data_IF_485684304913
#
_entry.id   IF_485684304913
#
_cell.length_a   1.000
_cell.length_b   1.000
_cell.length_c   1.000
_cell.angle_alpha   90.00
_cell.angle_beta   90.00
_cell.angle_gamma   90.00
#
_symmetry.space_group_name_H-M   'P 1'
#
loop_
_entity.id
_entity.type
_entity.pdbx_description
1 polymer ?
#
# COMPACT_ATOMS: atom_id res chain seq x y z
N UNK A 1 36.12 50.13 74.16
CA UNK A 1 36.31 49.22 73.54
C UNK A 1 35.22 48.46 73.39
N UNK A 2 34.23 48.29 71.85
CA UNK A 2 32.82 47.63 72.27
C UNK A 2 33.58 46.23 71.91
N UNK A 3 32.68 45.11 72.91
CA UNK A 3 32.83 43.89 72.85
C UNK A 3 32.47 43.31 71.21
N UNK A 4 33.35 42.54 70.93
CA UNK A 4 32.72 42.23 69.42
C UNK A 4 31.38 40.71 69.73
N UNK A 5 30.29 40.75 69.26
CA UNK A 5 29.49 39.29 69.62
C UNK A 5 30.16 38.28 68.64
N UNK A 6 29.89 37.90 69.91
CA UNK A 6 30.83 36.01 69.15
C UNK A 6 29.74 35.21 68.94
N UNK A 7 30.00 34.74 67.81
CA UNK A 7 29.31 33.32 67.33
C UNK A 7 29.29 32.29 67.35
N UNK A 8 28.29 31.58 68.79
CA UNK A 8 28.81 29.91 68.44
C UNK A 8 28.20 29.25 67.39
N UNK A 9 28.80 28.25 67.69
CA UNK A 9 28.87 27.36 66.17
C UNK A 9 28.53 25.83 67.14
N UNK A 10 27.61 25.42 67.16
CA UNK A 10 27.27 23.84 67.89
C UNK A 10 27.19 22.94 66.66
N UNK A 11 28.28 21.96 67.04
CA UNK A 11 28.59 20.75 66.14
C UNK A 11 27.31 19.58 66.69
N UNK A 12 26.94 18.39 65.72
CA UNK A 12 25.86 17.17 65.63
C UNK A 12 26.57 16.59 67.16
N UNK A 13 27.69 16.90 67.83
CA UNK A 13 27.63 15.90 69.00
C UNK A 13 27.88 17.08 70.41
N UNK A 14 27.44 18.20 69.97
CA UNK A 14 26.78 19.24 71.10
C UNK A 14 28.35 20.28 71.32
N UNK A 15 29.22 20.30 70.07
CA UNK A 15 30.84 21.12 71.13
C UNK A 15 30.07 22.46 70.56
N UNK A 16 30.68 23.24 70.76
CA UNK A 16 30.31 24.85 70.65
C UNK A 16 31.68 25.03 70.06
N UNK A 17 32.26 25.69 69.05
CA UNK A 17 32.62 26.51 68.49
C UNK A 17 32.86 28.35 68.68
N UNK A 18 33.88 28.58 68.93
CA UNK A 18 34.02 30.59 68.30
C UNK A 18 34.38 30.70 66.96
N UNK A 19 33.63 31.34 66.52
CA UNK A 19 33.80 31.63 64.80
C UNK A 19 34.02 33.32 64.59
N UNK A 20 34.75 33.72 64.46
CA UNK A 20 35.40 35.01 64.40
C UNK A 20 34.01 36.16 63.71
N UNK A 21 33.23 35.25 62.78
CA UNK A 21 32.55 35.92 61.69
C UNK A 21 31.36 35.03 61.08
N UNK A 22 30.50 35.68 60.81
CA UNK A 22 28.98 35.13 60.63
C UNK A 22 28.95 34.48 59.48
N UNK A 23 30.22 34.86 58.47
CA UNK A 23 30.27 33.96 57.24
C UNK A 23 31.13 33.35 57.36
N UNK A 24 32.27 32.66 58.31
CA UNK A 24 33.13 31.88 58.74
C UNK A 24 32.16 30.58 59.21
N UNK A 25 30.98 31.12 60.39
CA UNK A 25 30.05 30.30 60.65
C UNK A 25 29.62 29.36 59.83
N UNK A 26 28.91 30.30 59.03
CA UNK A 26 27.96 29.77 58.08
C UNK A 26 28.90 28.82 56.83
N UNK A 27 30.39 29.06 56.97
CA UNK A 27 31.34 28.50 56.00
C UNK A 27 31.53 26.64 56.89
N UNK A 28 31.40 27.09 58.30
CA UNK A 28 31.97 25.90 58.78
C UNK A 28 30.61 24.97 59.01
N UNK A 29 29.38 25.31 58.97
CA UNK A 29 28.33 24.90 59.47
C UNK A 29 27.71 23.84 58.18
N UNK A 30 28.32 24.65 56.68
CA UNK A 30 28.14 23.93 55.12
C UNK A 30 29.02 22.70 55.44
N UNK A 31 30.24 22.88 55.56
CA UNK A 31 31.64 22.23 56.06
C UNK A 31 31.11 20.54 56.54
N UNK A 32 30.63 21.15 57.64
CA UNK A 32 29.96 19.48 59.05
C UNK A 32 29.04 19.11 58.15
N UNK A 33 28.27 20.26 57.54
CA UNK A 33 27.36 18.96 56.82
C UNK A 33 27.15 18.13 55.83
N UNK A 34 28.38 19.13 54.60
CA UNK A 34 29.15 17.83 53.63
C UNK A 34 29.70 17.21 54.27
N UNK A 35 30.83 16.91 55.03
CA UNK A 35 30.91 15.46 55.98
C UNK A 35 30.03 14.74 56.51
N UNK A 36 28.64 14.98 56.95
CA UNK A 36 27.37 14.51 57.31
C UNK A 36 26.72 13.89 56.00
N UNK A 37 27.08 14.23 55.18
CA UNK A 37 26.71 13.43 53.97
C UNK A 37 27.38 12.70 52.97
N UNK A 38 28.82 12.77 53.51
CA UNK A 38 29.57 11.58 52.90
C UNK A 38 29.74 10.90 54.16
N UNK A 39 29.66 10.99 55.41
CA UNK A 39 29.38 9.58 56.15
C UNK A 39 28.27 9.29 55.73
N UNK A 40 27.01 9.39 55.73
CA UNK A 40 25.72 8.83 55.04
C UNK A 40 25.82 7.89 53.87
N UNK A 41 26.65 8.64 53.20
CA UNK A 41 26.75 8.16 51.94
C UNK A 41 27.40 6.66 51.96
N UNK A 42 28.44 7.09 52.74
CA UNK A 42 29.42 5.90 53.02
C UNK A 42 28.56 4.50 53.91
N UNK A 43 27.95 5.46 55.16
CA UNK A 43 26.76 4.22 56.03
C UNK A 43 25.81 3.33 54.71
N UNK A 44 25.15 3.79 53.74
CA UNK A 44 24.65 3.54 52.90
C UNK A 44 24.53 3.74 51.52
N UNK A 45 25.66 2.58 50.82
CA UNK A 45 25.96 3.00 49.61
C UNK A 45 24.91 2.97 48.61
N UNK A 46 23.65 1.83 49.28
CA UNK A 46 22.81 1.51 48.38
C UNK A 46 21.62 2.53 47.79
N UNK A 47 21.73 3.35 49.07
CA UNK A 47 20.64 4.44 48.51
C UNK A 47 20.98 5.39 47.69
N UNK A 48 22.45 6.08 47.77
CA UNK A 48 23.36 6.78 47.30
C UNK A 48 23.39 6.26 45.55
N UNK A 49 23.67 4.87 45.06
CA UNK A 49 23.14 4.33 43.97
C UNK A 49 21.64 4.57 43.47
N UNK A 50 21.16 4.48 44.28
CA UNK A 50 19.29 4.41 43.85
C UNK A 50 19.13 5.92 43.60
N UNK A 51 19.59 6.51 44.73
CA UNK A 51 19.28 8.07 44.32
C UNK A 51 19.72 9.11 43.08
N UNK A 52 21.40 8.07 42.96
CA UNK A 52 21.39 8.81 41.12
C UNK A 52 21.00 8.06 40.09
N UNK A 53 20.51 6.54 40.46
CA UNK A 53 19.92 6.23 39.65
C UNK A 53 18.74 6.59 38.80
N UNK A 54 18.01 7.55 39.73
CA UNK A 54 16.06 8.11 40.00
C UNK A 54 16.96 9.63 39.00
N UNK A 55 17.95 9.55 39.29
CA UNK A 55 18.17 11.16 39.10
C UNK A 55 18.59 11.32 37.66
N UNK A 56 19.52 9.86 37.08
CA UNK A 56 20.15 9.96 36.02
C UNK A 56 18.22 10.02 34.97
N UNK A 57 17.50 8.61 35.75
CA UNK A 57 16.27 8.70 34.86
C UNK A 57 15.51 10.05 35.25
N UNK A 58 15.78 10.41 35.90
CA UNK A 58 14.48 12.63 35.59
C UNK A 58 15.67 13.01 34.44
N UNK A 59 16.67 13.04 34.35
CA UNK A 59 17.35 13.59 33.24
C UNK A 59 17.50 13.12 32.20
N UNK A 60 17.39 11.81 31.89
CA UNK A 60 17.40 10.86 30.40
C UNK A 60 15.50 11.66 29.82
N UNK A 61 14.73 11.62 30.98
CA UNK A 61 13.43 12.11 31.02
C UNK A 61 13.01 13.52 30.34
N UNK A 62 13.25 14.20 31.04
CA UNK A 62 13.79 15.47 30.99
C UNK A 62 14.73 16.10 29.59
N UNK A 63 15.69 14.79 28.90
CA UNK A 63 16.47 15.24 28.17
C UNK A 63 15.73 14.98 26.72
N UNK A 64 14.54 13.74 26.56
CA UNK A 64 13.76 13.16 25.89
C UNK A 64 12.62 14.18 25.64
N UNK A 65 12.21 14.68 26.15
CA UNK A 65 11.05 15.84 26.37
C UNK A 65 11.77 17.25 26.08
N UNK A 66 12.81 17.45 26.32
CA UNK A 66 13.57 18.89 25.52
C UNK A 66 13.61 18.13 24.11
N UNK A 67 13.66 17.07 23.71
CA UNK A 67 14.45 16.80 22.30
C UNK A 67 12.90 16.58 21.15
N UNK A 68 12.14 16.01 22.03
CA UNK A 68 10.53 16.03 21.89
C UNK A 68 10.01 17.49 21.13
N UNK A 69 9.90 18.57 22.29
CA UNK A 69 9.83 19.89 21.86
C UNK A 69 10.64 20.76 20.97
N UNK A 70 12.05 20.48 21.25
CA UNK A 70 13.00 21.09 20.14
C UNK A 70 12.88 21.05 18.65
N UNK A 71 12.95 19.24 18.43
CA UNK A 71 12.49 18.94 17.30
C UNK A 71 11.53 18.30 17.07
N UNK A 72 10.83 17.83 17.06
CA UNK A 72 9.20 17.25 16.99
C UNK A 72 7.89 18.81 16.87
N UNK A 73 8.02 19.31 17.94
CA UNK A 73 7.03 20.51 18.10
C UNK A 73 7.41 21.91 17.24
N UNK A 74 8.71 22.37 17.88
CA UNK A 74 9.36 23.53 16.70
C UNK A 74 9.72 23.20 15.88
N UNK A 75 9.96 22.02 14.86
CA UNK A 75 10.63 22.08 13.90
C UNK A 75 12.06 22.38 13.79
N UNK A 76 12.32 22.47 15.17
CA UNK A 76 14.14 22.58 14.90
C UNK A 76 15.16 21.44 14.01
N UNK A 77 16.05 21.62 13.08
CA UNK A 77 16.69 21.00 12.31
C UNK A 77 17.66 20.47 13.64
N UNK A 78 18.40 19.15 13.33
CA UNK A 78 18.96 18.18 14.10
C UNK A 78 20.20 19.69 14.25
N UNK A 79 20.97 18.35 16.04
CA UNK A 79 22.19 19.42 16.18
C UNK A 79 23.26 18.62 15.74
N UNK A 80 23.98 19.13 15.21
CA UNK A 80 24.99 18.78 14.00
C UNK A 80 26.54 18.70 15.03
N UNK A 81 27.17 17.74 14.99
CA UNK A 81 28.10 17.09 15.57
C UNK A 81 29.13 17.00 14.74
N UNK A 82 30.36 18.07 15.16
CA UNK A 82 31.97 18.42 13.75
C UNK A 82 32.86 17.29 14.39
N UNK A 83 32.48 16.15 13.57
CA UNK A 83 33.22 15.18 14.17
C UNK A 83 34.72 14.71 12.91
N UNK A 84 35.97 14.84 13.53
CA UNK A 84 37.14 14.34 12.78
C UNK A 84 37.11 13.11 11.79
N UNK A 85 36.58 13.12 10.71
CA UNK A 85 36.74 11.74 10.14
C UNK A 85 38.01 11.72 9.59
N UNK A 86 38.61 10.55 9.23
CA UNK A 86 39.72 10.10 8.65
C UNK A 86 41.08 9.99 9.91
N UNK A 87 42.07 9.25 9.63
CA UNK A 87 43.34 9.03 9.97
C UNK A 87 44.20 9.89 9.19
N UNK A 88 45.44 10.78 9.81
CA UNK A 88 46.21 11.47 9.13
C UNK A 88 46.85 10.67 8.24
N UNK A 89 46.83 10.67 7.34
CA UNK A 89 48.04 9.71 6.11
C UNK A 89 48.83 10.47 5.48
N UNK A 90 50.13 10.52 5.89
CA UNK A 90 50.80 11.77 5.23
C UNK A 90 51.03 12.93 5.19
N UNK A 91 50.68 14.00 4.58
CA UNK A 91 50.55 15.06 3.90
C UNK A 91 48.97 15.78 4.35
N UNK A 92 47.95 14.72 4.06
CA UNK A 92 46.35 14.50 4.04
C UNK A 92 45.82 15.14 5.66
N UNK A 93 45.63 15.88 5.81
CA UNK A 93 44.72 15.87 7.55
C UNK A 93 43.61 15.64 7.29
N UNK A 94 43.20 15.51 8.46
CA UNK A 94 41.72 14.68 8.72
C UNK A 94 40.73 16.27 8.49
N UNK A 95 39.38 15.26 7.85
CA UNK A 95 38.53 16.30 7.54
C UNK A 95 37.44 16.82 8.51
N UNK A 96 37.20 18.13 9.09
CA UNK A 96 35.92 17.90 9.38
C UNK A 96 34.73 17.83 9.14
N UNK A 97 34.23 16.55 9.34
CA UNK A 97 32.75 16.55 8.75
C UNK A 97 31.39 16.55 9.70
N UNK A 98 30.42 17.67 9.66
CA UNK A 98 29.74 17.95 10.05
C UNK A 98 27.98 16.76 10.20
N UNK A 99 28.09 15.73 11.34
CA UNK A 99 27.44 14.53 11.31
C UNK A 99 25.94 14.91 12.01
N UNK A 100 24.83 14.91 11.66
CA UNK A 100 23.11 15.02 12.88
C UNK A 100 23.44 13.65 13.88
N UNK A 101 23.54 14.97 15.02
CA UNK A 101 23.95 13.53 16.32
C UNK A 101 22.79 12.83 16.13
N UNK A 102 22.74 11.57 16.77
CA UNK A 102 21.56 10.68 16.93
C UNK A 102 20.59 10.81 17.90
N UNK A 103 19.22 11.35 18.21
CA UNK A 103 18.61 11.51 19.49
C UNK A 103 18.32 10.42 20.08
N UNK A 104 17.14 10.58 21.19
CA UNK A 104 16.67 9.28 21.78
C UNK A 104 15.78 8.90 20.66
N UNK A 105 15.50 7.33 21.34
CA UNK A 105 14.45 6.45 20.45
C UNK A 105 13.34 6.73 20.42
N UNK A 106 12.42 6.18 19.35
CA UNK A 106 11.28 7.05 19.12
C UNK A 106 11.07 8.82 18.78
N UNK A 107 12.15 9.62 18.67
CA UNK A 107 12.41 11.02 18.87
C UNK A 107 13.13 10.77 17.34
N UNK A 108 14.19 9.93 17.37
CA UNK A 108 14.81 10.13 16.18
C UNK A 108 13.98 9.29 15.00
N UNK A 109 12.96 8.47 15.54
CA UNK A 109 12.47 7.38 14.00
C UNK A 109 11.25 8.61 13.34
N UNK A 110 10.88 9.60 14.53
CA UNK A 110 10.00 10.57 13.71
C UNK A 110 10.51 11.89 13.26
N UNK A 111 11.44 11.86 13.86
CA UNK A 111 12.48 13.17 13.18
C UNK A 111 12.73 12.65 11.42
N UNK A 112 13.32 11.40 11.64
CA UNK A 112 13.86 10.66 10.57
C UNK A 112 12.88 10.95 9.61
N UNK A 113 11.67 10.45 9.54
CA UNK A 113 10.32 10.38 8.73
C UNK A 113 9.85 11.64 8.27
N UNK A 114 9.97 13.34 9.17
CA UNK A 114 10.05 14.37 8.63
C UNK A 114 11.44 14.76 7.63
N UNK A 115 12.06 14.18 8.08
CA UNK A 115 13.20 14.48 7.06
C UNK A 115 13.34 14.20 5.73
N UNK A 116 12.83 12.51 5.64
CA UNK A 116 13.07 11.77 4.95
C UNK A 116 11.96 12.64 3.72
N UNK A 117 10.62 12.96 4.33
CA UNK A 117 9.87 13.56 3.11
C UNK A 117 9.41 14.97 3.14
N UNK A 118 10.12 16.07 4.17
CA UNK A 118 10.10 17.04 4.22
C UNK A 118 10.25 18.33 2.87
N UNK A 119 10.64 17.93 1.96
CA UNK A 119 10.84 18.23 0.44
C UNK A 119 9.57 18.14 -0.12
N UNK A 120 8.37 17.10 0.35
CA UNK A 120 7.18 17.10 -0.90
C UNK A 120 5.79 18.22 0.40
N UNK A 121 5.54 19.44 -0.75
CA UNK A 121 4.79 20.37 -0.44
C UNK A 121 3.43 20.25 0.62
N UNK A 122 2.94 19.21 0.09
CA UNK A 122 1.27 18.36 -0.02
C UNK A 122 1.01 16.84 1.22
N UNK A 123 0.61 17.18 2.40
CA UNK A 123 -0.03 16.66 3.73
C UNK A 123 1.35 15.91 4.36
N UNK A 124 0.99 15.25 5.33
CA UNK A 124 2.13 14.94 6.78
C UNK A 124 3.20 14.20 6.38
N UNK A 125 3.98 14.23 6.97
CA UNK A 125 4.92 13.21 6.93
C UNK A 125 4.66 11.72 7.10
N UNK A 126 3.67 11.78 8.15
CA UNK A 126 3.47 10.49 8.51
C UNK A 126 2.27 9.80 7.23
N UNK A 127 1.47 10.39 6.71
CA UNK A 127 0.75 10.13 5.98
C UNK A 127 1.62 9.54 4.29
N UNK A 128 2.38 10.37 4.66
CA UNK A 128 3.85 9.77 3.01
C UNK A 128 4.19 8.63 3.61
N UNK A 129 4.77 8.38 4.85
CA UNK A 129 5.60 6.79 5.14
C UNK A 129 4.41 6.15 5.43
N UNK A 130 3.32 5.92 5.55
CA UNK A 130 2.16 5.22 6.02
C UNK A 130 1.72 4.84 3.96
N UNK A 131 2.07 5.41 3.37
CA UNK A 131 1.70 5.50 2.18
C UNK A 131 2.91 4.45 1.45
N UNK A 132 3.87 5.22 1.96
CA UNK A 132 5.37 4.07 0.96
C UNK A 132 5.33 2.76 1.77
N UNK A 133 4.88 2.47 2.86
CA UNK A 133 4.88 1.44 3.67
C UNK A 133 3.68 0.21 3.38
N UNK A 134 1.87 0.85 2.91
CA UNK A 134 1.01 0.44 2.32
C UNK A 134 1.54 0.65 0.73
N UNK A 135 2.29 -0.93 0.58
CA UNK A 135 2.24 -0.97 -1.03
C UNK A 135 0.46 -0.80 -1.49
N UNK A 136 0.07 0.14 -1.41
CA UNK A 136 -1.32 0.72 -2.37
C UNK A 136 -1.22 -0.33 -3.97
N UNK A 137 -1.72 -1.13 -4.54
CA UNK A 137 -1.43 -1.64 -5.36
C UNK A 137 -1.49 -0.73 -6.69
N UNK A 138 -0.28 -0.59 -7.96
CA UNK A 138 -0.04 0.44 -8.93
C UNK A 138 -1.66 1.09 -9.47
N UNK A 139 -2.90 0.73 -9.69
CA UNK A 139 -3.70 0.59 -9.93
C UNK A 139 -4.82 1.70 -9.02
N UNK A 140 -4.64 1.40 -7.58
CA UNK A 140 -5.05 1.74 -6.38
C UNK A 140 -4.54 3.32 -6.29
N UNK A 141 -2.93 3.56 -7.02
CA UNK A 141 -2.71 4.85 -6.75
C UNK A 141 -3.09 5.84 -8.11
N UNK A 142 -3.26 5.02 -9.22
CA UNK A 142 -4.15 5.63 -9.90
C UNK A 142 -5.50 6.31 -10.00
N UNK A 143 -6.28 4.90 -9.21
CA UNK A 143 -7.44 5.31 -9.00
C UNK A 143 -7.25 6.85 -7.48
N UNK A 144 -6.95 6.72 -6.94
CA UNK A 144 -6.41 7.84 -5.95
C UNK A 144 -6.01 9.53 -6.69
N UNK A 145 -4.97 9.23 -7.93
CA UNK A 145 -4.44 10.36 -8.55
C UNK A 145 -5.67 11.46 -9.57
N UNK A 146 -6.49 10.29 -9.46
CA UNK A 146 -7.65 10.68 -10.63
C UNK A 146 -7.32 10.46 -11.87
N UNK A 147 -6.53 9.61 -11.70
CA UNK A 147 -6.40 8.78 -12.98
C UNK A 147 -7.64 8.11 -14.14
N UNK A 148 -8.19 7.13 -12.92
CA UNK A 148 -8.74 6.19 -13.24
C UNK A 148 -10.10 6.23 -12.40
N UNK A 149 -11.78 6.06 -12.92
CA UNK A 149 -11.94 5.72 -12.12
C UNK A 149 -12.61 4.95 -11.00
N UNK A 150 -13.59 4.67 -10.33
CA UNK A 150 -13.76 3.52 -9.54
C UNK A 150 -14.81 1.81 -10.30
N UNK A 151 -15.23 2.48 -11.09
CA UNK A 151 -15.58 1.61 -11.77
C UNK A 151 -14.54 0.91 -12.84
N UNK A 152 -13.31 1.63 -13.52
CA UNK A 152 -12.34 0.96 -14.09
C UNK A 152 -11.68 -0.05 -13.02
N UNK A 153 -11.56 0.78 -11.90
CA UNK A 153 -10.98 -0.49 -10.79
C UNK A 153 -11.21 -1.61 -10.21
N UNK A 154 -12.61 -1.41 -10.56
CA UNK A 154 -13.53 -2.75 -10.35
C UNK A 154 -13.40 -3.61 -11.54
N UNK A 155 -13.79 -3.09 -12.71
CA UNK A 155 -12.88 -3.76 -13.91
C UNK A 155 -12.30 -4.41 -14.26
N UNK A 156 -10.73 -3.90 -13.09
CA UNK A 156 -9.93 -3.79 -13.25
C UNK A 156 -9.46 -5.59 -12.40
N UNK A 157 -9.75 -4.93 -11.31
CA UNK A 157 -10.21 -6.56 -9.92
C UNK A 157 -10.67 -7.38 -11.26
N UNK A 158 -12.25 -7.48 -11.53
CA UNK A 158 -12.69 -8.56 -12.48
C UNK A 158 -11.70 -9.09 -13.45
N UNK A 159 -11.12 -8.51 -13.89
CA UNK A 159 -10.08 -9.35 -15.50
C UNK A 159 -9.15 -10.16 -14.55
N UNK A 160 -8.07 -8.89 -13.24
CA UNK A 160 -7.05 -10.13 -12.45
C UNK A 160 -7.56 -11.24 -12.10
N UNK A 161 -9.36 -11.39 -11.29
CA UNK A 161 -9.99 -12.33 -10.95
C UNK A 161 -10.06 -13.49 -12.14
N UNK A 162 -10.68 -13.01 -13.55
CA UNK A 162 -11.36 -14.13 -14.43
C UNK A 162 -9.22 -15.02 -15.17
N UNK A 163 -8.46 -14.13 -14.69
CA UNK A 163 -7.33 -14.74 -15.11
C UNK A 163 -6.62 -15.56 -14.17
N UNK A 164 -6.77 -14.95 -12.99
CA UNK A 164 -6.40 -16.19 -11.71
C UNK A 164 -7.06 -17.44 -11.63
N UNK A 165 -8.56 -17.12 -12.17
CA UNK A 165 -9.78 -18.75 -12.00
C UNK A 165 -9.19 -18.93 -12.89
N UNK A 166 -8.66 -18.91 -14.47
CA UNK A 166 -8.19 -19.84 -16.10
C UNK A 166 -6.75 -20.31 -15.43
N UNK A 167 -5.91 -19.66 -14.74
CA UNK A 167 -4.50 -20.16 -14.33
C UNK A 167 -4.65 -21.21 -13.36
N UNK A 168 -5.75 -20.99 -12.29
CA UNK A 168 -6.00 -22.58 -11.14
C UNK A 168 -6.18 -23.29 -12.27
N UNK A 169 -7.07 -23.27 -13.09
CA UNK A 169 -8.11 -24.03 -13.83
C UNK A 169 -6.77 -24.87 -14.75
N UNK A 170 -5.90 -24.34 -15.66
CA UNK A 170 -5.12 -25.41 -15.86
C UNK A 170 -4.17 -26.11 -15.07
N UNK A 171 -3.65 -25.72 -13.88
CA UNK A 171 -3.21 -26.43 -12.95
C UNK A 171 -3.98 -27.82 -12.53
N UNK A 172 -5.39 -27.74 -12.71
CA UNK A 172 -5.97 -28.96 -11.84
C UNK A 172 -6.06 -29.82 -12.76
N UNK A 173 -5.31 -29.98 -13.99
CA UNK A 173 -5.94 -31.40 -15.33
C UNK A 173 -4.97 -32.08 -14.73
N UNK A 174 -4.41 -32.57 -13.83
CA UNK A 174 -3.45 -33.83 -13.43
C UNK A 174 -4.17 -34.64 -11.94
N UNK A 175 -5.27 -34.25 -11.71
CA UNK A 175 -5.85 -34.56 -10.57
C UNK A 175 -7.16 -35.76 -11.05
N UNK A 176 -7.07 -36.71 -11.12
CA UNK A 176 -7.42 -37.69 -10.96
C UNK A 176 -9.09 -38.07 -11.47
N UNK A 177 -9.09 -39.03 -12.18
CA UNK A 177 -10.53 -40.02 -12.88
C UNK A 177 -11.12 -40.48 -11.45
N UNK A 178 -11.17 -39.83 -10.41
CA UNK A 178 -12.38 -40.70 -9.53
C UNK A 178 -13.81 -39.97 -9.75
N UNK A 179 -15.01 -40.48 -10.66
CA UNK A 179 -15.95 -40.18 -10.65
C UNK A 179 -16.69 -40.04 -8.75
N UNK A 180 -16.67 -38.81 -8.15
CA UNK A 180 -17.50 -38.51 -7.44
C UNK A 180 -18.87 -37.98 -8.23
N UNK A 181 -19.59 -39.28 -8.63
CA UNK A 181 -21.13 -39.10 -8.44
C UNK A 181 -21.38 -38.51 -7.44
N UNK A 182 -22.02 -37.90 -6.66
CA UNK A 182 -22.98 -37.23 -5.89
C UNK A 182 -23.59 -36.13 -6.35
N UNK A 183 -25.04 -37.24 -6.43
CA UNK A 183 -26.36 -36.88 -7.03
C UNK A 183 -27.30 -36.23 -5.78
N UNK A 184 -26.89 -34.47 -5.62
CA UNK A 184 -27.70 -34.08 -4.72
C UNK A 184 -29.01 -32.94 -5.70
N UNK A 185 -29.49 -33.40 -4.98
CA UNK A 185 -31.10 -33.25 -5.93
C UNK A 185 -31.02 -31.20 -5.03
N UNK A 186 -30.23 -30.55 -5.58
CA UNK A 186 -30.12 -29.00 -5.10
C UNK A 186 -29.83 -28.01 -6.81
N UNK A 187 -30.42 -28.86 -7.77
CA UNK A 187 -29.36 -27.94 -9.18
C UNK A 187 -30.24 -27.09 -9.65
N UNK A 188 -30.60 -25.81 -8.88
CA UNK A 188 -30.41 -24.80 -9.90
C UNK A 188 -29.75 -23.38 -10.12
N UNK A 189 -28.82 -23.57 -8.40
CA UNK A 189 -28.06 -22.71 -8.44
C UNK A 189 -26.32 -22.93 -8.98
N UNK A 190 -25.97 -24.11 -9.07
CA UNK A 190 -24.56 -24.68 -10.16
C UNK A 190 -24.99 -24.65 -11.08
N UNK A 191 -25.46 -24.87 -12.37
CA UNK A 191 -25.96 -24.60 -13.44
C UNK A 191 -25.57 -23.28 -13.63
N UNK A 192 -25.87 -22.28 -12.98
CA UNK A 192 -25.86 -20.84 -13.10
C UNK A 192 -24.78 -20.57 -13.24
N UNK A 193 -24.06 -20.73 -11.52
CA UNK A 193 -22.98 -20.25 -11.20
C UNK A 193 -21.95 -20.68 -12.58
N UNK A 194 -21.73 -22.42 -12.95
CA UNK A 194 -20.97 -22.28 -13.93
C UNK A 194 -21.33 -22.04 -15.53
N UNK A 195 -22.61 -21.33 -15.69
CA UNK A 195 -22.85 -20.61 -17.01
C UNK A 195 -22.23 -19.30 -16.47
N UNK A 196 -22.31 -18.19 -15.61
CA UNK A 196 -21.77 -16.98 -15.22
C UNK A 196 -20.58 -17.40 -15.24
N UNK A 197 -19.24 -18.23 -14.90
CA UNK A 197 -18.19 -18.26 -15.06
C UNK A 197 -17.59 -18.84 -16.47
N UNK A 198 -18.75 -19.50 -17.78
CA UNK A 198 -18.36 -19.73 -18.91
C UNK A 198 -17.88 -18.16 -19.86
N UNK A 199 -19.08 -17.53 -19.51
CA UNK A 199 -19.29 -15.85 -19.87
C UNK A 199 -18.63 -15.50 -19.72
N UNK A 200 -17.93 -15.26 -18.09
CA UNK A 200 -16.60 -14.33 -18.00
C UNK A 200 -15.52 -14.57 -18.43
N UNK A 201 -15.17 -15.91 -18.65
CA UNK A 201 -13.80 -16.55 -19.50
C UNK A 201 -14.39 -16.07 -20.98
N UNK A 202 -15.01 -16.39 -21.63
CA UNK A 202 -15.58 -15.80 -22.88
C UNK A 202 -15.36 -14.45 -22.70
N UNK A 203 -15.84 -13.72 -22.50
CA UNK A 203 -15.48 -12.04 -22.33
C UNK A 203 -13.85 -11.79 -22.07
N UNK A 204 -13.36 -12.53 -21.00
CA UNK A 204 -12.19 -12.27 -20.97
C UNK A 204 -11.25 -13.03 -22.63
N UNK A 205 -11.52 -14.10 -23.08
CA UNK A 205 -11.38 -14.42 -24.69
C UNK A 205 -11.19 -13.00 -25.68
N UNK A 206 -12.39 -12.51 -25.58
CA UNK A 206 -12.68 -11.20 -26.60
C UNK A 206 -11.64 -10.25 -26.11
N UNK A 207 -11.84 -9.95 -24.75
CA UNK A 207 -11.14 -8.67 -24.18
C UNK A 207 -9.15 -8.93 -24.66
N UNK A 208 -9.39 -9.87 -24.09
CA UNK A 208 -7.72 -10.50 -24.60
C UNK A 208 -7.43 -10.53 -25.54
N UNK A 209 -7.44 -10.80 -26.68
CA UNK A 209 -7.97 -10.21 -28.18
C UNK A 209 -7.98 -8.99 -28.89
N UNK A 210 -8.66 -8.13 -28.21
CA UNK A 210 -8.14 -6.49 -28.68
C UNK A 210 -6.98 -6.06 -28.12
N UNK A 211 -6.55 -6.62 -27.38
CA UNK A 211 -5.42 -6.02 -26.56
C UNK A 211 -4.22 -5.70 -27.48
N UNK A 212 -3.55 -4.08 -27.87
CA UNK A 212 -2.06 -4.31 -28.68
C UNK A 212 -1.26 -5.44 -28.28
N UNK A 213 -0.92 -5.57 -29.12
CA UNK A 213 0.71 -6.90 -28.75
C UNK A 213 1.81 -5.60 -28.35
N UNK A 214 3.12 -6.13 -27.33
CA UNK A 214 2.36 -7.44 -26.63
C UNK A 214 1.20 -7.17 -25.74
N UNK A 215 0.35 -7.84 -26.00
CA UNK A 215 -0.58 -8.51 -24.74
C UNK A 215 -0.03 -8.60 -23.45
N UNK A 216 0.86 -9.32 -22.97
CA UNK A 216 1.76 -9.60 -21.71
C UNK A 216 1.70 -7.84 -20.98
N UNK A 217 2.26 -6.79 -21.64
CA UNK A 217 2.37 -5.33 -21.17
C UNK A 217 1.12 -5.07 -20.49
N UNK A 218 -0.30 -5.16 -20.75
CA UNK A 218 -1.21 -4.70 -19.93
C UNK A 218 -1.10 -5.91 -18.68
N UNK A 219 -1.36 -7.08 -18.98
CA UNK A 219 -1.60 -7.97 -17.97
C UNK A 219 -0.22 -8.00 -17.00
N UNK A 220 0.68 -7.84 -17.31
CA UNK A 220 1.48 -7.26 -16.16
C UNK A 220 1.42 -6.09 -15.90
N UNK A 221 0.72 -5.28 -16.25
CA UNK A 221 -0.04 -4.01 -15.46
C UNK A 221 -1.17 -4.00 -14.32
N UNK A 222 -2.12 -5.30 -14.95
CA UNK A 222 -3.27 -5.72 -13.99
C UNK A 222 -3.31 -6.66 -13.33
N UNK A 223 -2.41 -7.71 -13.29
CA UNK A 223 -2.23 -8.62 -12.81
C UNK A 223 -0.74 -9.11 -11.71
N UNK A 224 0.08 -8.56 -12.58
CA UNK A 224 1.43 -8.13 -11.85
C UNK A 224 1.37 -7.11 -10.46
N UNK A 225 0.53 -7.82 -9.62
CA UNK A 225 0.40 -7.04 -8.11
C UNK A 225 2.07 -6.57 -7.79
N UNK A 226 1.59 -4.89 -7.50
CA UNK A 226 3.05 -4.30 -7.56
C UNK A 226 3.90 -3.47 -8.61
N UNK A 227 3.52 -3.91 -9.60
CA UNK A 227 4.57 -3.51 -10.93
C UNK A 227 3.71 -2.08 -11.48
N UNK A 228 3.99 -1.09 -10.76
CA UNK A 228 3.78 0.42 -11.60
C UNK A 228 4.05 0.20 -12.91
N UNK A 229 2.99 0.67 -13.74
CA UNK A 229 3.09 1.08 -15.22
C UNK A 229 3.94 1.04 -15.66
N UNK A 230 4.86 2.52 -14.80
CA UNK A 230 6.57 2.47 -15.33
C UNK A 230 7.34 1.82 -15.57
N UNK A 231 7.16 0.49 -14.29
CA UNK A 231 7.92 -0.84 -14.03
C UNK A 231 7.78 -1.51 -15.81
N UNK A 232 6.06 -2.07 -15.84
CA UNK A 232 6.16 -2.74 -17.31
C UNK A 232 6.05 -2.03 -18.34
N UNK A 233 6.03 -0.35 -18.83
CA UNK A 233 6.67 0.41 -19.52
C UNK A 233 8.32 -0.05 -19.91
N UNK A 234 8.88 0.33 -18.72
CA UNK A 234 10.72 0.01 -18.98
C UNK A 234 10.57 -1.93 -19.19
N UNK A 235 9.94 -2.57 -18.68
CA UNK A 235 9.99 -4.15 -19.33
C UNK A 235 10.00 -4.51 -20.61
N UNK A 236 9.10 -3.76 -21.24
CA UNK A 236 8.35 -3.58 -22.46
C UNK A 236 9.07 -3.02 -23.70
N UNK A 237 9.59 -1.82 -23.14
CA UNK A 237 10.48 -0.87 -24.26
C UNK A 237 9.41 -0.21 -24.17
N UNK A 238 8.35 0.04 -24.25
CA UNK A 238 7.08 1.36 -24.15
C UNK A 238 7.41 2.32 -23.92
N UNK A 239 7.34 3.68 -24.39
CA UNK A 239 6.75 4.91 -23.55
C UNK A 239 6.22 4.73 -22.51
N UNK A 240 5.92 5.45 -21.32
CA UNK A 240 5.18 5.60 -20.11
C UNK A 240 3.75 6.19 -20.49
N UNK A 241 3.72 6.81 -21.31
CA UNK A 241 2.89 7.62 -21.67
C UNK A 241 1.55 6.64 -22.48
N UNK A 242 2.41 6.11 -23.39
CA UNK A 242 1.36 4.63 -24.19
C UNK A 242 1.41 3.75 -23.63
N UNK A 243 2.02 3.16 -22.25
CA UNK A 243 1.85 2.31 -21.62
C UNK A 243 0.39 2.70 -20.92
N UNK A 244 0.14 3.61 -20.29
CA UNK A 244 -0.70 4.15 -19.94
C UNK A 244 -1.78 4.30 -19.99
N UNK A 245 -1.77 4.61 -21.86
CA UNK A 245 -2.91 4.80 -22.52
C UNK A 245 -3.62 3.27 -22.80
N UNK A 246 -2.40 2.49 -23.11
CA UNK A 246 -2.85 0.90 -23.25
C UNK A 246 -3.57 0.36 -22.31
N UNK A 247 -3.16 0.67 -20.89
CA UNK A 247 -3.90 -0.04 -19.70
C UNK A 247 -4.94 0.89 -19.71
N UNK A 248 -5.35 2.13 -19.99
CA UNK A 248 -6.68 2.74 -19.65
C UNK A 248 -8.11 2.52 -20.82
N UNK A 249 -7.31 2.09 -21.95
CA UNK A 249 -8.42 1.67 -23.37
C UNK A 249 -8.36 -0.02 -23.17
N UNK A 250 -7.55 -0.53 -22.64
CA UNK A 250 -7.81 -1.68 -22.17
C UNK A 250 -9.08 -2.26 -21.75
N UNK A 251 -8.83 -1.31 -20.06
CA UNK A 251 -9.70 -1.71 -19.01
C UNK A 251 -11.23 -0.82 -19.58
N UNK A 252 -11.32 0.12 -20.32
CA UNK A 252 -12.57 0.76 -21.62
C UNK A 252 -13.40 -0.23 -22.37
N UNK A 253 -12.71 -1.34 -22.96
CA UNK A 253 -13.09 -1.95 -23.10
C UNK A 253 -13.67 -3.09 -22.55
N UNK A 254 -13.57 -3.71 -21.23
CA UNK A 254 -14.04 -4.60 -20.45
C UNK A 254 -15.81 -4.57 -20.68
N UNK A 255 -16.53 -3.99 -20.16
CA UNK A 255 -18.15 -3.66 -20.23
C UNK A 255 -18.47 -4.40 -21.36
N UNK A 256 -18.07 -3.74 -22.86
CA UNK A 256 -18.50 -4.23 -23.78
C UNK A 256 -17.99 -5.95 -24.46
N UNK A 257 -17.28 -6.13 -23.89
CA UNK A 257 -16.87 -7.68 -23.81
C UNK A 257 -17.52 -8.64 -23.07
N UNK A 258 -17.64 -8.01 -22.08
CA UNK A 258 -18.86 -8.66 -20.79
C UNK A 258 -20.27 -8.57 -21.63
N UNK A 259 -20.79 -7.15 -21.81
CA UNK A 259 -22.18 -7.59 -22.30
C UNK A 259 -22.21 -8.27 -24.17
N UNK A 260 -21.13 -8.71 -24.54
CA UNK A 260 -21.38 -9.20 -25.50
C UNK A 260 -21.26 -10.93 -25.10
N UNK A 261 -20.49 -11.16 -24.46
CA UNK A 261 -20.61 -12.63 -23.81
C UNK A 261 -21.93 -12.87 -23.31
N UNK A 262 -22.67 -11.92 -22.86
CA UNK A 262 -23.93 -12.29 -22.04
C UNK A 262 -24.81 -12.11 -23.00
N UNK A 263 -24.44 -11.34 -24.25
CA UNK A 263 -25.74 -11.48 -25.31
C UNK A 263 -25.55 -13.09 -26.46
N UNK A 264 -24.34 -13.43 -26.53
CA UNK A 264 -24.80 -14.46 -27.14
C UNK A 264 -25.12 -15.96 -26.30
N UNK A 265 -25.83 -15.86 -25.44
CA UNK A 265 -26.40 -17.00 -24.46
C UNK A 265 -27.85 -16.23 -24.37
N UNK A 266 -28.62 -16.83 -24.75
CA UNK A 266 -30.14 -16.49 -24.10
C UNK A 266 -30.37 -16.69 -22.95
N UNK A 267 -31.62 -15.93 -22.57
CA UNK A 267 -32.23 -16.17 -20.65
C UNK A 267 -32.64 -17.98 -21.02
N UNK A 268 -33.69 -18.10 -22.25
CA UNK A 268 -34.24 -19.54 -22.17
C UNK A 268 -33.46 -20.51 -22.13
N UNK A 269 -32.14 -20.22 -22.78
CA UNK A 269 -31.06 -21.31 -22.79
C UNK A 269 -30.84 -21.70 -21.27
N UNK A 270 -30.96 -20.37 -20.21
CA UNK A 270 -30.22 -20.56 -19.21
C UNK A 270 -31.03 -21.22 -18.66
N UNK A 271 -32.43 -20.78 -18.43
CA UNK A 271 -33.39 -21.57 -18.28
C UNK A 271 -33.70 -23.04 -18.19
N UNK A 272 -33.79 -23.47 -19.57
CA UNK A 272 -33.34 -24.98 -19.81
C UNK A 272 -32.43 -25.44 -19.01
N UNK A 273 -31.28 -24.80 -18.94
CA UNK A 273 -29.95 -25.81 -18.10
C UNK A 273 -30.15 -25.90 -16.91
N UNK A 274 -30.54 -24.84 -16.57
CA UNK A 274 -31.29 -24.82 -15.09
C UNK A 274 -32.59 -25.92 -15.01
N UNK A 275 -33.17 -26.29 -15.54
CA UNK A 275 -34.10 -27.50 -15.52
C UNK A 275 -33.81 -28.90 -15.81
N UNK A 276 -32.31 -28.74 -16.33
CA UNK A 276 -31.77 -30.02 -16.59
C UNK A 276 -31.93 -30.71 -18.43
N UNK A 277 -32.73 -29.31 -19.08
CA UNK A 277 -32.87 -29.95 -20.67
C UNK A 277 -31.72 -29.84 -21.58
N UNK A 278 -31.66 -30.28 -22.53
CA UNK A 278 -30.13 -31.05 -23.84
C UNK A 278 -30.50 -29.51 -24.40
N UNK A 279 -29.52 -28.63 -24.00
CA UNK A 279 -29.27 -27.66 -25.17
C UNK A 279 -28.35 -27.19 -26.15
N UNK A 280 -28.34 -27.14 -27.17
CA UNK A 280 -27.60 -27.18 -28.37
C UNK A 280 -26.92 -26.44 -27.96
N UNK A 281 -25.27 -26.20 -27.58
CA UNK A 281 -24.54 -24.94 -27.37
C UNK A 281 -24.15 -24.20 -28.38
N UNK A 282 -24.86 -23.56 -29.21
CA UNK A 282 -24.44 -22.66 -30.40
C UNK A 282 -23.54 -21.86 -30.08
N UNK A 283 -23.22 -21.30 -28.82
CA UNK A 283 -21.95 -20.64 -28.42
C UNK A 283 -20.51 -21.56 -27.93
N UNK A 284 -20.68 -23.20 -27.99
CA UNK A 284 -19.73 -23.53 -28.40
C UNK A 284 -18.50 -23.30 -29.57
N UNK A 285 -20.08 -22.95 -30.73
CA UNK A 285 -19.52 -23.21 -31.84
C UNK A 285 -18.49 -22.19 -32.54
N UNK A 286 -18.81 -20.69 -31.57
CA UNK A 286 -17.73 -20.07 -31.45
C UNK A 286 -18.65 -18.85 -32.42
N UNK A 287 -17.74 -17.32 -32.30
CA UNK A 287 -17.84 -16.37 -33.89
C UNK A 287 -16.84 -16.94 -34.55
N UNK A 288 -16.57 -17.58 -36.01
CA UNK A 288 -16.18 -17.60 -36.78
C UNK A 288 -14.63 -16.90 -36.36
N UNK A 289 -13.54 -17.37 -35.60
CA UNK A 289 -12.42 -16.54 -35.79
C UNK A 289 -11.96 -16.34 -37.14
N UNK A 290 -12.22 -15.31 -37.68
CA UNK A 290 -12.06 -14.39 -38.88
C UNK A 290 -10.19 -14.73 -38.83
N UNK A 291 -9.71 -15.61 -39.41
CA UNK A 291 -8.05 -16.35 -39.85
C UNK A 291 -7.37 -14.67 -39.74
N UNK A 292 -7.03 -14.12 -38.50
CA UNK A 292 -6.03 -12.98 -38.95
C UNK A 292 -4.94 -13.48 -39.03
N UNK A 293 -3.96 -12.94 -39.89
CA UNK A 293 -2.79 -13.49 -40.55
C UNK A 293 -1.83 -13.09 -39.35
N UNK A 294 -1.02 -14.50 -39.42
CA UNK A 294 0.34 -14.61 -38.71
C UNK A 294 1.12 -13.69 -39.00
N UNK A 295 0.99 -12.48 -38.44
CA UNK A 295 2.29 -11.97 -38.93
C UNK A 295 3.49 -12.46 -38.32
N UNK A 296 4.24 -12.85 -38.57
CA UNK A 296 5.90 -13.28 -38.17
C UNK A 296 6.81 -12.51 -37.89
N UNK A 297 7.26 -12.26 -36.67
CA UNK A 297 8.21 -11.18 -35.91
C UNK A 297 8.64 -10.30 -36.60
N UNK A 298 8.36 -9.05 -36.16
CA UNK A 298 8.77 -7.62 -36.49
C UNK A 298 8.22 -6.91 -35.53
N UNK A 299 8.48 -7.08 -33.99
CA UNK A 299 8.28 -6.81 -32.91
C UNK A 299 8.34 -5.17 -32.75
N UNK A 300 8.48 -4.40 -33.72
CA UNK A 300 8.56 -2.70 -33.30
C UNK A 300 7.85 -2.16 -34.61
N UNK A 301 7.82 -2.77 -35.91
CA UNK A 301 6.67 -2.04 -36.99
C UNK A 301 5.22 -2.10 -36.66
N UNK A 302 4.71 -3.40 -35.70
CA UNK A 302 3.66 -3.45 -35.22
C UNK A 302 3.04 -2.45 -34.18
N UNK A 303 3.68 -1.52 -33.55
CA UNK A 303 3.30 -0.81 -32.31
C UNK A 303 3.03 0.46 -32.90
N UNK A 304 2.84 0.89 -34.07
CA UNK A 304 2.31 1.76 -35.27
C UNK A 304 1.13 1.28 -36.16
N UNK A 305 1.05 -0.43 -36.46
CA UNK A 305 -0.24 -0.58 -36.98
C UNK A 305 -1.22 -0.77 -36.42
N UNK A 306 -1.22 -0.88 -35.24
CA UNK A 306 -1.74 -1.61 -33.76
C UNK A 306 -2.43 -0.24 -33.33
N UNK A 307 -2.27 1.31 -33.83
CA UNK A 307 -3.16 2.03 -33.35
C UNK A 307 -3.92 2.23 -34.88
N UNK A 308 -4.29 1.87 -35.56
CA UNK A 308 -5.33 1.74 -37.14
C UNK A 308 -6.31 0.48 -36.80
N UNK A 309 -5.38 -0.68 -36.41
CA UNK A 309 -6.53 -1.61 -35.91
C UNK A 309 -7.50 -1.26 -34.79
N UNK A 310 -7.01 -0.72 -33.57
CA UNK A 310 -7.69 -0.40 -32.60
C UNK A 310 -9.32 -0.20 -32.70
N UNK A 311 -9.26 1.14 -34.54
CA UNK A 311 -10.18 1.73 -34.63
C UNK A 311 -11.69 1.29 -34.98
N UNK A 312 -11.36 -0.63 -35.95
CA UNK A 312 -11.45 -0.83 -37.21
C UNK A 312 -13.00 -1.79 -36.18
N UNK A 313 -13.25 -1.65 -35.05
CA UNK A 313 -14.67 -3.18 -34.56
C UNK A 313 -15.61 -2.41 -34.62
N UNK A 314 -16.22 -1.98 -35.55
CA UNK A 314 -17.41 -2.30 -36.09
C UNK A 314 -18.29 -3.11 -35.40
N UNK A 315 -19.31 -3.10 -34.94
CA UNK A 315 -20.92 -4.63 -34.56
C UNK A 315 -19.94 -5.28 -33.77
N UNK A 316 -19.92 -5.34 -32.91
CA UNK A 316 -20.48 -6.46 -31.60
C UNK A 316 -21.55 -6.58 -31.66
N UNK A 317 -22.28 -7.41 -31.99
CA UNK A 317 -23.73 -8.04 -31.87
C UNK A 317 -23.77 -8.18 -30.46
N UNK A 318 -24.24 -6.55 -29.60
CA UNK A 318 -24.95 -6.20 -28.22
C UNK A 318 -26.42 -6.37 -28.27
N UNK A 319 -27.00 -7.23 -27.47
CA UNK A 319 -28.35 -7.66 -27.28
C UNK A 319 -28.75 -5.93 -26.94
N UNK A 320 -29.83 -5.60 -27.38
CA UNK A 320 -30.13 -3.84 -26.99
C UNK A 320 -30.44 -3.63 -25.57
N UNK A 321 -30.73 -4.77 -24.80
CA UNK A 321 -30.97 -4.64 -23.18
C UNK A 321 -30.10 -4.27 -23.15
N UNK A 322 -28.50 -3.93 -23.33
CA UNK A 322 -27.32 -3.75 -22.53
C UNK A 322 -27.34 -2.22 -23.14
N UNK A 323 -28.14 -1.51 -23.74
CA UNK A 323 -27.63 -0.54 -24.66
C UNK A 323 -28.56 0.45 -24.28
N UNK A 324 -28.34 1.39 -23.76
CA UNK A 324 -29.47 3.14 -23.60
C UNK A 324 -29.87 3.42 -25.44
N UNK A 325 -31.42 4.15 -25.00
CA UNK A 325 -32.25 4.86 -26.40
C UNK A 325 -30.38 5.29 -27.72
N UNK A 326 -29.47 5.84 -27.47
CA UNK A 326 -29.08 6.07 -28.80
C UNK A 326 -27.71 4.88 -29.01
N UNK A 327 -28.09 3.40 -28.73
CA UNK A 327 -27.11 2.46 -29.21
C UNK A 327 -25.67 2.67 -28.31
N UNK A 328 -25.40 3.58 -27.58
CA UNK A 328 -24.71 3.40 -26.40
C UNK A 328 -24.48 2.19 -25.33
N UNK A 329 -23.63 1.77 -24.90
CA UNK A 329 -23.77 1.18 -22.89
C UNK A 329 -24.35 1.82 -22.61
N UNK A 330 -24.98 1.05 -21.64
CA UNK A 330 -25.41 1.31 -20.39
C UNK A 330 -24.75 1.78 -19.42
N UNK A 331 -24.99 2.53 -18.35
CA UNK A 331 -23.60 2.58 -17.58
C UNK A 331 -24.07 1.15 -16.53
N UNK A 332 -22.50 1.01 -16.18
CA UNK A 332 -22.40 -0.21 -15.50
C UNK A 332 -22.84 -1.01 -14.19
N UNK A 333 -23.61 0.13 -13.63
CA UNK A 333 -24.25 -0.03 -12.34
C UNK A 333 -25.86 -1.09 -13.11
N UNK A 334 -26.27 -0.55 -14.43
CA UNK A 334 -27.68 -0.96 -14.87
C UNK A 334 -27.00 -2.44 -15.59
N UNK A 335 -25.95 -2.66 -16.59
CA UNK A 335 -25.23 -3.95 -17.08
C UNK A 335 -25.56 -4.79 -15.72
N UNK A 336 -24.73 -4.52 -14.67
CA UNK A 336 -25.01 -5.47 -13.67
C UNK A 336 -26.01 -5.53 -13.03
N UNK A 337 -27.39 -4.83 -13.56
CA UNK A 337 -28.43 -4.87 -12.74
C UNK A 337 -29.16 -6.32 -13.97
N UNK A 338 -28.65 -5.33 -15.10
CA UNK A 338 -29.61 -6.71 -15.83
C UNK A 338 -29.02 -8.28 -15.77
N UNK A 339 -27.88 -8.57 -15.39
CA UNK A 339 -26.91 -9.16 -15.26
C UNK A 339 -27.54 -9.85 -14.00
N UNK A 340 -27.33 -9.48 -13.09
CA UNK A 340 -27.94 -9.90 -11.63
C UNK A 340 -29.44 -10.69 -11.90
N UNK A 341 -30.42 -9.76 -12.89
CA UNK A 341 -31.63 -9.80 -12.74
C UNK A 341 -32.17 -11.39 -13.62
N UNK A 342 -31.08 -11.61 -14.44
CA UNK A 342 -30.95 -13.18 -15.39
C UNK A 342 -30.22 -14.19 -14.74
N UNK A 343 -29.48 -14.00 -13.54
CA UNK A 343 -29.10 -15.13 -12.54
C UNK A 343 -29.64 -15.05 -11.50
N UNK A 344 -30.60 -14.15 -10.90
CA UNK A 344 -31.19 -13.78 -9.72
C UNK A 344 -32.18 -15.32 -10.07
N UNK A 345 -32.69 -16.11 -8.62
CA UNK A 345 -33.57 -17.52 -8.67
C UNK A 345 -35.17 -16.72 -9.10
N UNK A 346 -35.51 -16.82 -9.90
CA UNK A 346 -37.15 -16.90 -10.42
C UNK A 346 -37.74 -17.35 -8.65
N UNK A 347 -37.75 -16.14 -7.92
CA UNK A 347 -38.33 -16.63 -6.70
C UNK A 347 -39.78 -16.59 -7.29
N UNK A 348 -40.60 -17.71 -6.74
CA UNK A 348 -41.91 -18.55 -7.09
C UNK A 348 -42.95 -17.14 -6.51
N UNK A 349 -43.18 -16.41 -7.97
CA UNK A 349 -44.46 -15.75 -8.23
C UNK A 349 -45.40 -16.53 -7.76
N UNK A 350 -45.95 -17.60 -6.81
CA UNK A 350 -46.68 -18.59 -6.50
C UNK A 350 -47.15 -18.16 -4.75
N UNK A 351 -47.98 -17.52 -4.79
CA UNK A 351 -48.43 -17.39 -3.83
C UNK A 351 -50.28 -16.89 -4.01
#
# INVERSE_FOLDING_TARGET
>A
MADKPKFEVVNRLGEVFEADSPAAARAAKIAAARHALVEDAQQNPDRVTALNARLARMDAARKRERQRIDHLVLGLPRPVERVIEGKRRGHRKPKMVDRPMRLEPGIEEAVQVREAWHHKAYGTPETWERSTRTHDGALIQLQRNGTIDTDQLEWAAQIANVYRSMEADVGVKVASLEARVDESRRHGGRAAESVYRVRMHLAYGYWRDLLPSPKQLVLDMIVGDAIGYSVAAARYRVHKRKAKRFLIDAINRWPMCVAHAFSMVDRDAVAALNDGQPCDPVWLSGPRRAARPVHDSAQVAAIETADADVAAFDAIDIDPEFLDKRGILKEWSEIAEIIRSRFAPVEDQAA
#
